data_IF_560654978383
#
_entry.id   IF_560654978383
#
_cell.length_a   1.000
_cell.length_b   1.000
_cell.length_c   1.000
_cell.angle_alpha   90.00
_cell.angle_beta   90.00
_cell.angle_gamma   90.00
#
_symmetry.space_group_name_H-M   'P 1'
#
loop_
_entity.id
_entity.type
_entity.pdbx_description
1 polymer ?
#
# COMPACT_ATOMS: atom_id res chain seq x y z
N UNK A 1 -4.68 -57.05 7.04
CA UNK A 1 -5.22 -56.36 6.13
C UNK A 1 -4.87 -55.22 5.81
N UNK A 2 -3.35 -54.70 4.89
CA UNK A 2 -2.76 -53.29 5.50
C UNK A 2 -3.44 -52.65 4.14
N UNK A 3 -3.70 -51.54 5.18
CA UNK A 3 -3.96 -50.20 3.93
C UNK A 3 -2.69 -49.96 3.12
N UNK A 4 -3.22 -49.99 2.06
CA UNK A 4 -1.78 -49.17 0.92
C UNK A 4 -1.76 -47.54 1.45
N UNK A 5 -0.44 -47.68 1.70
CA UNK A 5 0.04 -46.17 1.59
C UNK A 5 -0.40 -45.37 0.06
N UNK A 6 -1.21 -44.72 0.72
CA UNK A 6 -1.57 -43.40 -0.64
C UNK A 6 -0.82 -42.83 -0.43
N UNK A 7 -0.16 -42.22 -2.13
CA UNK A 7 0.71 -41.53 -2.36
C UNK A 7 0.79 -39.82 -1.89
N UNK A 8 1.29 -39.60 -0.63
CA UNK A 8 0.91 -38.07 -0.21
C UNK A 8 1.15 -36.97 -1.87
N UNK A 9 0.09 -36.30 -1.76
CA UNK A 9 0.12 -35.12 -2.91
C UNK A 9 1.24 -34.22 -2.96
N UNK A 10 1.76 -34.93 -4.20
CA UNK A 10 3.39 -34.10 -4.72
C UNK A 10 3.15 -33.04 -4.32
N UNK A 11 3.52 -31.90 -3.75
CA UNK A 11 3.75 -30.27 -3.37
C UNK A 11 4.10 -29.94 -5.21
N UNK A 12 2.74 -29.12 -5.61
CA UNK A 12 3.28 -28.51 -6.81
C UNK A 12 4.66 -27.72 -6.64
N UNK A 13 6.07 -27.79 -7.75
CA UNK A 13 6.61 -26.45 -7.33
C UNK A 13 6.73 -25.31 -7.30
N UNK A 14 7.10 -24.72 -6.36
CA UNK A 14 7.16 -22.93 -6.13
C UNK A 14 7.10 -22.30 -7.55
N UNK A 15 6.16 -21.39 -7.87
CA UNK A 15 6.84 -20.83 -9.17
C UNK A 15 8.01 -20.20 -9.34
N UNK A 16 8.86 -20.48 -10.19
CA UNK A 16 10.28 -20.02 -10.48
C UNK A 16 10.70 -18.17 -11.09
N UNK A 17 9.34 -17.86 -11.33
CA UNK A 17 9.12 -16.27 -11.79
C UNK A 17 7.52 -15.99 -11.56
N UNK A 18 7.73 -14.71 -11.47
CA UNK A 18 6.27 -13.47 -10.96
C UNK A 18 5.58 -13.58 -12.81
N UNK A 19 4.67 -14.08 -13.02
CA UNK A 19 3.65 -13.92 -13.78
C UNK A 19 3.28 -12.49 -14.41
N UNK A 20 3.24 -12.49 -15.47
CA UNK A 20 2.81 -10.68 -15.86
C UNK A 20 1.82 -10.67 -15.72
N UNK A 21 0.94 -11.96 -15.86
CA UNK A 21 -0.99 -11.47 -15.37
C UNK A 21 -1.10 -11.04 -14.18
N UNK A 22 -0.08 -11.69 -12.93
CA UNK A 22 -0.06 -11.31 -11.39
C UNK A 22 0.05 -9.92 -11.54
N UNK A 23 0.97 -9.22 -12.39
CA UNK A 23 1.50 -7.61 -11.98
C UNK A 23 0.29 -6.71 -12.44
N UNK A 24 0.01 -7.30 -13.98
CA UNK A 24 -1.16 -6.58 -14.40
C UNK A 24 -2.68 -6.77 -13.59
N UNK A 25 -2.96 -7.64 -13.21
CA UNK A 25 -3.82 -7.21 -11.85
C UNK A 25 -3.81 -6.87 -10.77
N UNK A 26 -2.76 -6.85 -10.34
CA UNK A 26 -2.46 -6.31 -9.47
C UNK A 26 -1.78 -4.37 -9.15
N UNK A 27 -1.93 -3.94 -10.74
CA UNK A 27 -1.32 -2.81 -11.24
C UNK A 27 -2.68 -2.33 -10.86
N UNK A 28 -3.90 -2.56 -11.94
CA UNK A 28 -5.23 -2.33 -12.31
C UNK A 28 -6.15 -2.44 -10.70
N UNK A 29 -5.75 -3.04 -9.73
CA UNK A 29 -6.46 -3.15 -8.47
C UNK A 29 -5.84 -1.94 -7.88
N UNK A 30 -4.66 -2.11 -7.51
CA UNK A 30 -3.76 -0.83 -6.79
C UNK A 30 -4.44 0.47 -7.29
N UNK A 31 -4.79 0.93 -8.32
CA UNK A 31 -5.07 2.00 -9.04
C UNK A 31 -6.48 2.15 -8.60
N UNK A 32 -6.97 1.43 -8.69
CA UNK A 32 -8.94 1.41 -8.45
C UNK A 32 -9.15 1.82 -6.62
N UNK A 33 -8.27 1.08 -6.49
CA UNK A 33 -8.29 1.15 -4.83
C UNK A 33 -7.73 2.53 -4.31
N UNK A 34 -6.92 2.94 -4.71
CA UNK A 34 -5.99 4.28 -4.33
C UNK A 34 -7.50 5.79 -4.80
N UNK A 35 -8.28 5.35 -5.61
CA UNK A 35 -9.55 5.81 -5.99
C UNK A 35 -10.05 5.96 -5.52
N UNK A 36 -10.58 4.77 -5.31
CA UNK A 36 -11.50 4.88 -3.81
C UNK A 36 -11.30 5.59 -2.64
N UNK A 37 -10.27 4.97 -2.27
CA UNK A 37 -9.54 5.29 -0.76
C UNK A 37 -9.76 6.73 -0.66
N UNK A 38 -9.53 7.54 -2.11
CA UNK A 38 -9.70 9.15 -2.01
C UNK A 38 -11.02 9.58 -2.06
N UNK A 39 -11.46 8.74 -2.69
CA UNK A 39 -13.15 9.40 -2.82
C UNK A 39 -13.77 9.30 -1.34
N UNK A 40 -13.70 8.25 -0.77
CA UNK A 40 -13.98 7.60 0.44
C UNK A 40 -13.48 9.06 2.00
N UNK A 41 -12.15 8.99 1.78
CA UNK A 41 -11.50 10.13 2.43
C UNK A 41 -11.88 11.49 2.34
N UNK A 42 -12.19 11.81 1.26
CA UNK A 42 -12.89 13.00 0.86
C UNK A 42 -14.82 13.37 1.28
N UNK A 43 -15.33 11.90 1.02
CA UNK A 43 -16.37 12.17 1.50
C UNK A 43 -15.98 12.16 3.25
N UNK A 44 -15.93 11.38 3.69
CA UNK A 44 -15.59 11.90 5.38
C UNK A 44 -15.37 12.88 5.67
N UNK A 45 -14.39 13.48 5.22
CA UNK A 45 -14.23 15.22 5.34
C UNK A 45 -15.06 15.76 5.10
N UNK A 46 -15.78 16.13 4.18
CA UNK A 46 -17.49 16.65 3.98
C UNK A 46 -18.34 15.99 5.06
N UNK A 47 -18.54 15.37 5.48
CA UNK A 47 -20.16 14.67 6.47
C UNK A 47 -19.42 15.30 7.66
N UNK A 48 -17.89 14.85 8.53
CA UNK A 48 -17.66 15.42 9.22
C UNK A 48 -17.63 16.90 9.52
N UNK A 49 -17.15 17.47 8.72
CA UNK A 49 -17.36 19.17 8.32
C UNK A 49 -19.05 19.96 8.76
N UNK A 50 -19.71 18.83 7.93
CA UNK A 50 -21.04 19.01 8.03
C UNK A 50 -21.98 18.87 9.26
N UNK A 51 -21.32 17.87 9.97
CA UNK A 51 -21.86 17.41 11.57
C UNK A 51 -21.07 18.48 12.33
N UNK A 52 -19.82 18.87 12.38
CA UNK A 52 -19.42 19.74 13.07
C UNK A 52 -20.24 21.65 12.86
N UNK A 53 -20.97 21.46 12.08
CA UNK A 53 -21.52 22.56 11.43
C UNK A 53 -22.92 22.34 12.35
N UNK A 54 -23.61 20.91 13.20
CA UNK A 54 -25.15 21.17 13.53
C UNK A 54 -26.04 20.35 12.66
N UNK A 55 -25.65 19.92 11.34
CA UNK A 55 -26.31 19.87 10.27
C UNK A 55 -27.23 18.57 10.47
N UNK A 56 -28.46 18.56 10.47
CA UNK A 56 -28.91 17.54 10.61
C UNK A 56 -29.34 16.31 9.78
N UNK A 57 -28.88 14.58 10.03
CA UNK A 57 -29.11 13.57 8.99
C UNK A 57 -30.59 13.74 8.44
N UNK A 58 -30.81 13.39 6.74
CA UNK A 58 -31.52 13.41 6.30
C UNK A 58 -32.46 11.97 6.59
N UNK A 59 -33.82 12.02 6.86
CA UNK A 59 -34.49 10.71 7.43
C UNK A 59 -33.96 9.57 6.12
N UNK A 60 -33.81 8.61 6.78
CA UNK A 60 -33.02 7.30 5.51
C UNK A 60 -32.54 6.03 6.06
N UNK A 61 -31.72 5.11 5.20
CA UNK A 61 -31.50 4.11 6.25
C UNK A 61 -30.13 3.67 7.13
N UNK A 62 -29.59 5.06 6.97
CA UNK A 62 -28.60 5.44 7.30
C UNK A 62 -28.44 6.78 8.66
N UNK A 63 -27.59 6.29 9.75
CA UNK A 63 -27.29 7.15 10.83
C UNK A 63 -25.87 7.27 10.90
N UNK A 64 -25.10 8.84 11.80
CA UNK A 64 -24.17 9.37 11.74
C UNK A 64 -23.55 8.84 13.26
N UNK A 65 -22.63 8.09 13.47
CA UNK A 65 -21.88 8.09 14.45
C UNK A 65 -20.74 8.47 14.52
N UNK A 66 -20.21 9.21 15.41
CA UNK A 66 -18.91 9.88 15.59
C UNK A 66 -17.72 9.23 16.65
N UNK A 67 -17.45 8.49 16.92
CA UNK A 67 -16.09 8.13 18.35
C UNK A 67 -14.76 9.27 18.04
N UNK A 68 -14.59 10.22 18.85
CA UNK A 68 -13.63 10.22 19.50
C UNK A 68 -12.53 9.42 19.93
N UNK A 69 -11.28 9.74 19.27
CA UNK A 69 -10.08 8.95 20.44
C UNK A 69 -9.00 9.90 20.32
N UNK A 70 -8.58 10.49 21.87
CA UNK A 70 -7.30 10.65 21.64
C UNK A 70 -6.30 9.82 21.60
N UNK A 71 -5.04 10.03 20.91
CA UNK A 71 -3.68 9.90 20.52
C UNK A 71 -2.85 10.82 21.30
N UNK A 72 -2.16 10.80 22.27
CA UNK A 72 -1.22 11.55 21.68
C UNK A 72 0.06 11.28 21.65
N UNK A 73 1.04 11.61 20.61
CA UNK A 73 2.00 11.46 19.68
C UNK A 73 3.23 12.23 20.29
N UNK A 74 4.50 11.50 20.74
CA UNK A 74 5.61 12.11 20.84
C UNK A 74 6.72 12.22 19.39
N UNK A 75 6.62 13.60 19.10
CA UNK A 75 7.70 13.27 17.89
C UNK A 75 8.99 13.90 18.44
N UNK A 76 10.07 13.80 17.67
CA UNK A 76 11.71 13.21 17.63
C UNK A 76 12.17 15.26 17.97
N UNK A 77 11.57 16.16 18.21
CA UNK A 77 11.40 17.35 18.49
C UNK A 77 11.02 17.24 20.15
N UNK A 78 10.08 16.75 19.81
CA UNK A 78 9.80 16.86 22.07
C UNK A 78 10.89 15.81 22.00
N UNK A 79 11.05 14.63 21.94
CA UNK A 79 12.14 14.24 22.53
C UNK A 79 13.11 14.57 22.71
N UNK A 80 13.89 15.64 21.75
CA UNK A 80 15.48 15.57 21.79
C UNK A 80 14.77 17.51 23.07
N UNK A 81 13.79 17.92 23.10
CA UNK A 81 13.63 19.02 23.76
C UNK A 81 13.49 18.28 25.80
N UNK A 82 13.27 17.38 25.55
CA UNK A 82 12.99 16.66 27.08
C UNK A 82 14.35 16.21 27.39
N UNK A 83 14.89 15.27 26.25
CA UNK A 83 15.96 14.70 26.79
C UNK A 83 17.57 14.83 26.51
N UNK A 84 17.27 15.99 25.70
CA UNK A 84 18.59 16.35 25.04
C UNK A 84 18.77 15.22 23.68
N UNK A 85 19.86 16.33 22.55
CA UNK A 85 20.55 15.74 21.66
C UNK A 85 20.87 14.08 21.51
N UNK A 86 21.62 14.46 22.40
CA UNK A 86 22.88 13.62 23.11
C UNK A 86 22.36 12.34 23.31
N UNK A 87 21.76 12.53 24.14
CA UNK A 87 20.40 11.18 24.65
C UNK A 87 19.75 10.38 23.16
N UNK A 88 18.98 10.99 22.65
CA UNK A 88 18.29 10.93 21.31
C UNK A 88 19.09 10.10 20.27
N UNK A 89 20.27 10.36 19.51
CA UNK A 89 21.56 10.02 19.10
C UNK A 89 21.64 8.66 19.32
N UNK A 90 22.04 8.90 20.91
CA UNK A 90 22.36 7.39 21.24
C UNK A 90 21.53 6.12 21.54
N UNK A 91 20.15 6.79 21.85
CA UNK A 91 19.20 5.61 21.46
C UNK A 91 18.49 4.98 20.09
N UNK A 92 19.13 6.01 19.08
CA UNK A 92 18.73 6.04 17.35
C UNK A 92 19.73 5.08 17.57
N UNK A 93 21.39 4.74 17.79
CA UNK A 93 22.46 4.04 17.22
C UNK A 93 22.03 2.23 17.49
N UNK A 94 21.16 2.25 18.57
CA UNK A 94 21.17 1.11 19.49
C UNK A 94 19.55 0.35 19.01
N UNK A 95 18.84 1.31 18.40
CA UNK A 95 17.68 0.56 17.51
C UNK A 95 18.02 0.33 15.89
N UNK A 96 17.52 -1.42 15.67
CA UNK A 96 17.68 -1.94 14.47
C UNK A 96 16.54 -1.14 13.71
N UNK A 97 17.13 -0.82 12.35
CA UNK A 97 15.99 -0.25 11.38
C UNK A 97 14.94 -0.85 11.42
N UNK A 98 13.68 -0.66 11.43
CA UNK A 98 12.59 -1.57 10.52
C UNK A 98 12.92 -1.71 9.30
N UNK A 99 12.79 -2.83 8.54
CA UNK A 99 12.84 -3.17 7.41
C UNK A 99 11.73 -2.76 6.51
N UNK A 100 10.69 -1.58 5.80
CA UNK A 100 9.55 -2.03 5.31
C UNK A 100 9.91 -2.28 4.05
N UNK A 101 8.99 -2.99 3.08
CA UNK A 101 9.09 -3.29 1.35
C UNK A 101 7.77 -3.07 0.90
N UNK A 102 7.81 -2.29 0.57
CA UNK A 102 6.49 -1.39 -0.97
C UNK A 102 6.63 -1.71 -2.05
N UNK A 103 5.84 -2.29 -2.62
CA UNK A 103 5.92 -3.05 -4.01
C UNK A 103 5.06 -1.92 -4.95
N UNK A 104 5.86 -1.83 -5.98
CA UNK A 104 5.29 -0.61 -6.99
C UNK A 104 5.44 -1.62 -8.49
N UNK A 105 4.75 -1.16 -9.32
CA UNK A 105 4.63 -2.11 -11.19
C UNK A 105 4.30 -0.91 -11.72
N UNK A 106 5.87 -0.69 -12.96
CA UNK A 106 5.55 0.24 -13.23
C UNK A 106 6.01 -0.33 -15.22
N UNK A 107 5.46 0.36 -15.97
CA UNK A 107 5.69 -0.43 -17.43
C UNK A 107 7.38 -0.43 -17.50
N UNK A 108 7.55 -1.20 -18.90
CA UNK A 108 8.68 -1.68 -19.02
C UNK A 108 9.11 -0.54 -20.26
N UNK A 109 10.35 0.52 -20.63
CA UNK A 109 10.02 1.34 -21.58
C UNK A 109 10.58 -0.28 -22.79
N UNK A 110 9.87 0.40 -24.08
CA UNK A 110 10.24 -0.50 -25.36
C UNK A 110 11.04 0.17 -26.33
N UNK A 111 12.33 -0.23 -26.54
CA UNK A 111 13.10 0.12 -27.52
C UNK A 111 12.76 -0.14 -28.81
N UNK A 112 11.80 1.28 -29.51
CA UNK A 112 11.70 1.06 -30.73
C UNK A 112 12.92 0.35 -31.22
N UNK A 113 12.69 -0.86 -32.61
CA UNK A 113 13.61 -1.74 -33.19
C UNK A 113 14.56 -0.58 -34.05
N UNK A 114 15.32 -0.55 -34.53
CA UNK A 114 16.17 0.03 -35.46
C UNK A 114 15.44 -0.26 -36.66
N UNK A 115 15.19 0.64 -37.63
CA UNK A 115 14.78 0.46 -38.92
C UNK A 115 15.78 -0.09 -39.69
N UNK A 116 16.36 -1.23 -39.98
CA UNK A 116 17.38 -1.92 -41.22
C UNK A 116 16.77 -0.96 -42.51
N UNK A 117 18.06 -0.10 -42.68
CA UNK A 117 18.18 0.85 -43.70
C UNK A 117 18.74 -0.10 -44.50
N UNK A 118 18.10 -0.83 -46.00
CA UNK A 118 18.83 -1.35 -46.66
C UNK A 118 19.03 -0.10 -47.68
N UNK A 119 19.99 0.04 -47.68
CA UNK A 119 21.02 0.70 -49.00
C UNK A 119 20.63 -0.26 -50.51
N UNK A 120 19.68 0.16 -51.17
CA UNK A 120 19.63 -0.44 -52.84
C UNK A 120 20.97 0.62 -53.09
N UNK A 121 22.18 -0.26 -53.71
CA UNK A 121 22.98 0.33 -54.34
C UNK A 121 22.39 -0.16 -55.86
N UNK A 122 22.20 1.04 -56.58
CA UNK A 122 22.05 0.95 -58.34
C UNK A 122 23.21 1.09 -59.04
#
# INVERSE_FOLDING_TARGET
>A
MQQPDEPRPQAEPAPSEIRQEILGRYRALSAQARELNWTVESLRKIILAQHALGLPVEPGPLDLDVAETEQRRITNDELVRLLGLEVVEEVRTQIKPTVSKSLKVVDRPVKPAAKSRRRNVA
#
